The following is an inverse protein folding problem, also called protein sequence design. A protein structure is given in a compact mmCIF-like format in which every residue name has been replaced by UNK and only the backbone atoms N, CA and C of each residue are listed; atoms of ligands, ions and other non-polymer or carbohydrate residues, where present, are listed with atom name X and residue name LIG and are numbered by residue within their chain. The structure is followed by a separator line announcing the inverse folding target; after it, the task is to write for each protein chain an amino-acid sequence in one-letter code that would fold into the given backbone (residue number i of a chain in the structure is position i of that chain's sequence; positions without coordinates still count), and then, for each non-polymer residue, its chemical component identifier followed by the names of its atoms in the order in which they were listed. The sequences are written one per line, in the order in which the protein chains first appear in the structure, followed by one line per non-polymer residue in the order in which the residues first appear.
data_IF_092801409354
#
_entry.id   IF_092801409354
#
_cell.length_a   1.000
_cell.length_b   1.000
_cell.length_c   1.000
_cell.angle_alpha   90.00
_cell.angle_beta   90.00
_cell.angle_gamma   90.00
#
_symmetry.space_group_name_H-M   'P 1'
#
loop_
_entity.id
_entity.type
_entity.pdbx_description
1 polymer ?
#
# COMPACT_ATOMS: atom_id res chain seq x y z
N UNK A 1 -27.51 -1.90 4.29
CA UNK A 1 -26.21 -1.70 3.64
C UNK A 1 -25.74 -0.33 2.79
N UNK A 2 -25.27 0.36 3.81
CA UNK A 2 -24.75 1.93 2.51
C UNK A 2 -23.98 2.67 3.72
N UNK A 3 -23.08 1.95 4.42
CA UNK A 3 -21.75 2.45 5.46
C UNK A 3 -20.52 2.81 4.43
N UNK A 4 -19.90 1.76 3.67
CA UNK A 4 -18.79 1.68 2.87
C UNK A 4 -19.05 2.77 1.85
N UNK A 5 -19.80 3.75 1.20
CA UNK A 5 -20.47 3.94 -0.08
C UNK A 5 -19.06 5.18 -0.08
N UNK A 6 -18.54 5.67 0.65
CA UNK A 6 -17.74 6.84 0.72
C UNK A 6 -16.30 6.54 1.08
N UNK A 7 -15.82 5.34 1.73
CA UNK A 7 -14.72 4.90 2.26
C UNK A 7 -13.44 4.98 1.25
N UNK A 8 -12.32 4.61 1.12
CA UNK A 8 -11.45 4.65 0.72
C UNK A 8 -10.26 4.15 1.05
N UNK A 9 -9.56 3.20 1.07
CA UNK A 9 -8.49 2.87 1.41
C UNK A 9 -7.36 3.09 0.59
N UNK A 10 -6.14 4.12 1.13
CA UNK A 10 -5.29 4.23 0.35
C UNK A 10 -3.55 3.83 0.64
N UNK A 11 -3.08 3.28 -0.29
CA UNK A 11 -1.58 2.21 0.33
C UNK A 11 -0.71 3.32 -0.30
N UNK A 12 0.08 3.55 0.76
CA UNK A 12 1.28 4.02 0.26
C UNK A 12 2.82 3.41 0.53
N UNK A 13 3.07 3.77 -0.88
CA UNK A 13 4.73 2.72 -0.64
C UNK A 13 5.78 3.44 -0.48
N UNK A 14 6.81 3.16 0.20
CA UNK A 14 8.11 3.46 0.44
C UNK A 14 8.79 3.83 -0.74
N UNK A 15 8.38 4.71 -1.81
CA UNK A 15 9.13 4.94 -2.91
C UNK A 15 8.76 6.21 -2.89
N UNK A 16 9.32 6.87 -4.46
CA UNK A 16 9.19 8.42 -4.80
C UNK A 16 8.64 8.04 -6.33
N UNK A 17 6.82 8.47 -6.87
CA UNK A 17 7.08 8.62 -7.89
C UNK A 17 7.93 8.64 -8.99
N UNK A 18 8.85 9.75 -9.19
CA UNK A 18 10.40 10.07 -9.86
C UNK A 18 10.95 8.84 -9.93
N UNK A 19 11.02 7.48 -9.11
CA UNK A 19 11.99 6.75 -9.58
C UNK A 19 11.28 5.78 -10.37
N UNK A 20 10.46 5.34 -10.66
CA UNK A 20 9.38 3.93 -11.45
C UNK A 20 10.13 4.36 -12.83
N UNK A 21 10.64 4.95 -13.77
CA UNK A 21 11.31 5.16 -14.83
C UNK A 21 12.83 3.90 -14.93
N UNK A 22 13.18 4.01 -13.76
CA UNK A 22 14.61 2.98 -13.78
C UNK A 22 14.45 1.99 -13.24
N UNK A 23 12.87 1.20 -13.22
CA UNK A 23 12.73 -0.34 -12.40
C UNK A 23 13.28 -1.58 -13.65
N UNK A 24 13.84 -0.89 -14.75
CA UNK A 24 14.28 -2.05 -15.43
C UNK A 24 16.15 -2.19 -15.21
N UNK A 25 16.79 -1.24 -14.75
CA UNK A 25 17.76 -1.55 -14.39
C UNK A 25 17.96 -1.56 -12.63
N UNK A 26 17.37 -1.01 -12.09
CA UNK A 26 17.36 -1.16 -10.82
C UNK A 26 16.66 -2.36 -9.95
N UNK A 27 16.14 -3.31 -10.63
CA UNK A 27 15.65 -4.51 -9.96
C UNK A 27 16.87 -5.29 -10.03
N UNK A 28 18.75 -5.63 -10.43
CA UNK A 28 19.24 -6.31 -10.19
C UNK A 28 20.28 -5.42 -9.36
N UNK A 29 19.97 -4.14 -9.02
CA UNK A 29 21.18 -3.34 -7.68
C UNK A 29 19.49 -3.82 -6.28
N UNK A 30 18.37 -4.17 -6.49
CA UNK A 30 17.80 -4.14 -5.19
C UNK A 30 18.75 -5.16 -3.97
N UNK A 31 19.64 -5.75 -4.55
CA UNK A 31 20.88 -6.58 -3.56
C UNK A 31 22.03 -5.23 -2.48
N UNK A 32 21.05 -4.32 -2.57
CA UNK A 32 21.47 -3.13 -1.74
C UNK A 32 20.17 -2.85 -0.74
N UNK A 33 20.10 -3.65 0.69
CA UNK A 33 18.33 -3.51 1.07
C UNK A 33 18.79 -2.04 2.22
N UNK A 34 19.69 -0.89 1.84
CA UNK A 34 19.73 0.37 2.60
C UNK A 34 19.12 1.11 2.15
N UNK A 35 18.48 1.40 0.82
CA UNK A 35 17.77 2.39 0.39
C UNK A 35 16.53 2.51 0.19
N UNK A 36 15.79 1.28 0.04
CA UNK A 36 14.23 1.09 0.13
C UNK A 36 13.52 0.02 0.03
N UNK A 37 13.54 -0.25 1.88
CA UNK A 37 12.41 -1.23 1.99
C UNK A 37 11.02 -0.84 2.22
N UNK A 38 10.95 -1.22 1.06
CA UNK A 38 9.03 -1.35 0.59
C UNK A 38 8.53 -2.62 0.87
N UNK A 39 7.99 -3.14 1.91
CA UNK A 39 7.77 -4.29 1.71
C UNK A 39 6.23 -4.96 1.28
N UNK A 40 5.32 -3.96 0.97
CA UNK A 40 4.36 -3.60 -0.04
C UNK A 40 4.90 -4.08 -1.03
N UNK A 41 5.78 -3.25 -1.71
CA UNK A 41 6.41 -3.31 -2.83
C UNK A 41 6.96 -4.65 -2.99
N UNK A 42 7.72 -5.64 -2.77
CA UNK A 42 7.96 -7.02 -2.25
C UNK A 42 6.93 -8.04 -2.93
N UNK A 43 6.16 -7.35 -1.89
CA UNK A 43 4.87 -8.66 -1.73
C UNK A 43 3.84 -8.77 -3.04
N UNK A 44 3.77 -7.13 -3.31
CA UNK A 44 2.50 -6.95 -4.45
C UNK A 44 3.62 -7.06 -5.72
N UNK A 45 4.59 -6.74 -6.24
CA UNK A 45 5.05 -6.98 -7.35
C UNK A 45 5.92 -7.75 -7.39
N UNK A 46 6.41 -8.08 -8.87
CA UNK A 46 7.72 -8.91 -9.60
C UNK A 46 8.40 -8.51 -10.50
N UNK A 47 9.29 -8.62 -11.21
CA UNK A 47 9.85 -8.27 -12.67
C UNK A 47 8.83 -7.80 -13.51
N UNK A 48 7.50 -8.45 -13.78
CA UNK A 48 6.81 -8.23 -14.68
C UNK A 48 5.76 -7.07 -14.38
N UNK A 49 5.66 -6.27 -13.18
CA UNK A 49 4.72 -5.38 -12.22
C UNK A 49 3.98 -6.17 -11.38
N UNK A 50 3.07 -5.56 -11.02
CA UNK A 50 1.98 -5.88 -9.92
C UNK A 50 1.37 -7.44 -10.18
N UNK A 51 1.89 -8.53 -9.46
CA UNK A 51 1.09 -9.77 -9.20
C UNK A 51 -0.34 -10.00 -9.53
N UNK A 52 -0.82 -10.60 -10.52
CA UNK A 52 -2.29 -10.73 -10.90
C UNK A 52 -2.68 -11.14 -9.53
N UNK A 53 -2.61 -11.77 -8.88
CA UNK A 53 -3.05 -12.53 -7.22
C UNK A 53 -3.60 -11.33 -6.81
N UNK A 54 -2.99 -10.48 -6.11
CA UNK A 54 -2.68 -9.29 -5.54
C UNK A 54 -3.62 -8.32 -6.39
N UNK A 55 -3.73 -7.62 -7.56
CA UNK A 55 -4.31 -7.12 -8.47
C UNK A 55 -6.10 -7.78 -8.70
N UNK A 56 -5.95 -9.06 -8.47
CA UNK A 56 -7.61 -9.64 -8.30
C UNK A 56 -8.44 -9.42 -6.95
N UNK A 57 -7.67 -9.79 -5.72
CA UNK A 57 -7.86 -9.22 -4.48
C UNK A 57 -8.22 -8.13 -4.42
N UNK A 58 -7.43 -7.17 -4.82
CA UNK A 58 -7.84 -5.44 -4.46
C UNK A 58 -9.23 -5.65 -5.33
N UNK A 59 -9.54 -5.99 -6.66
CA UNK A 59 -10.28 -5.66 -7.31
C UNK A 59 -11.64 -6.16 -7.11
N UNK A 60 -11.84 -7.32 -6.31
CA UNK A 60 -12.61 -8.00 -5.32
C UNK A 60 -12.83 -7.03 -3.71
N UNK A 61 -12.51 -6.21 -3.23
CA UNK A 61 -12.93 -5.34 -2.20
C UNK A 61 -14.03 -4.72 -2.75
N UNK A 62 -15.20 -4.61 -1.55
CA UNK A 62 -16.31 -3.79 -1.52
C UNK A 62 -15.89 -2.51 -1.12
N UNK A 63 -14.34 -2.06 -0.89
CA UNK A 63 -14.07 -0.80 -0.67
C UNK A 63 -13.41 0.08 -2.23
N UNK A 64 -13.30 1.22 -1.98
CA UNK A 64 -12.85 2.06 -3.17
C UNK A 64 -10.81 1.44 -2.33
N UNK A 65 -9.70 1.24 -3.52
CA UNK A 65 -8.77 1.45 -3.15
C UNK A 65 -8.09 2.53 -4.07
N UNK A 66 -6.99 2.98 -3.20
CA UNK A 66 -6.15 3.64 -4.15
C UNK A 66 -4.70 3.72 -3.84
N UNK A 67 -3.46 3.77 -4.57
CA UNK A 67 -2.16 3.43 -4.34
C UNK A 67 -1.32 4.91 -4.97
N UNK A 68 -0.70 5.38 -3.79
CA UNK A 68 0.12 6.38 -3.97
C UNK A 68 2.31 6.20 -3.68
N UNK A 69 2.78 6.94 -4.03
CA UNK A 69 4.00 6.83 -3.93
C UNK A 69 3.71 7.66 -2.49
N UNK A 70 5.05 7.93 -1.71
CA UNK A 70 5.61 8.80 -0.54
C UNK A 70 5.49 10.35 -0.97
N UNK A 71 5.66 10.64 -1.79
CA UNK A 71 5.73 11.87 -2.40
C UNK A 71 4.37 12.31 -2.77
N UNK A 72 3.52 11.41 -3.30
CA UNK A 72 2.46 11.91 -4.12
C UNK A 72 1.25 12.06 -2.72
N UNK A 73 1.57 11.33 -1.45
CA UNK A 73 0.96 11.47 -0.14
C UNK A 73 1.04 12.87 0.19
N UNK A 74 2.55 13.01 0.64
CA UNK A 74 2.75 14.13 1.03
C UNK A 74 2.37 15.51 0.72
N UNK A 75 2.34 15.16 -0.78
CA UNK A 75 2.03 16.54 -1.26
C UNK A 75 0.63 16.65 -1.00
N UNK A 76 -0.65 15.34 -1.06
CA UNK A 76 -2.10 15.43 -0.75
C UNK A 76 -2.23 15.50 0.83
N UNK A 77 -1.84 14.95 1.00
CA UNK A 77 -2.09 14.77 2.60
C UNK A 77 -1.28 15.42 3.74
N UNK A 78 -1.46 16.27 4.50
CA UNK A 78 -1.00 16.85 5.26
C UNK A 78 -0.91 16.02 7.24
N UNK A 79 -0.18 14.19 6.99
CA UNK A 79 -0.18 13.71 8.16
C UNK A 79 1.44 14.48 8.74
N UNK A 80 0.91 14.14 10.07
CA UNK A 80 1.99 14.15 11.41
C UNK A 80 3.38 13.09 11.43
N UNK A 81 4.33 13.45 10.76
CA UNK A 81 5.47 12.16 11.08
C UNK A 81 4.78 10.76 9.91
N UNK A 82 4.48 10.69 9.33
CA UNK A 82 3.81 9.17 8.67
C UNK A 82 5.09 8.52 8.47
N UNK A 83 4.67 7.36 8.38
CA UNK A 83 5.69 6.52 8.36
C UNK A 83 5.24 5.31 7.37
N UNK A 84 6.39 4.75 6.27
CA UNK A 84 6.01 3.88 5.08
C UNK A 84 7.01 2.62 5.19
N UNK A 85 6.37 1.54 4.32
CA UNK A 85 5.07 1.70 3.37
C UNK A 85 3.86 1.78 4.81
N UNK A 86 2.63 2.24 4.39
CA UNK A 86 1.37 2.33 5.01
C UNK A 86 0.11 2.12 4.22
N UNK A 87 -1.13 1.71 4.95
CA UNK A 87 -2.16 1.70 4.82
C UNK A 87 -3.37 2.87 5.27
N UNK A 88 -4.03 4.12 4.73
CA UNK A 88 -4.24 4.97 5.47
C UNK A 88 -6.02 4.65 4.88
N UNK A 89 -7.05 4.36 5.72
CA UNK A 89 -8.23 4.66 5.46
C UNK A 89 -9.20 6.19 5.61
N UNK A 90 -9.82 6.65 4.50
CA UNK A 90 -9.99 8.01 4.05
C UNK A 90 -11.56 7.57 4.38
N UNK A 91 -12.77 8.62 5.11
CA UNK A 91 -13.83 8.33 5.28
C UNK A 91 -14.42 9.98 5.75
N UNK A 92 -15.34 10.67 4.90
CA UNK A 92 -15.93 11.94 4.73
C UNK A 92 -14.70 13.17 5.05
N UNK A 93 -13.37 12.97 4.73
CA UNK A 93 -12.52 14.08 4.42
C UNK A 93 -11.38 13.87 5.73
N UNK A 94 -11.57 12.84 6.36
CA UNK A 94 -10.72 12.47 7.85
C UNK A 94 -9.66 11.64 7.32
N UNK A 95 -8.58 10.92 7.62
CA UNK A 95 -7.67 10.57 6.79
C UNK A 95 -7.02 9.35 8.55
N UNK A 96 -7.14 9.00 8.06
CA UNK A 96 -7.08 7.27 9.80
C UNK A 96 -6.38 6.56 9.40
N UNK A 97 -5.24 5.85 10.24
CA UNK A 97 -3.94 4.90 9.96
C UNK A 97 -4.95 3.80 10.03
N UNK A 98 -4.88 3.21 9.21
CA UNK A 98 -5.41 1.65 8.85
C UNK A 98 -5.18 0.27 8.93
N UNK A 99 -3.43 0.10 8.09
CA UNK A 99 -2.15 -0.55 8.40
C UNK A 99 -0.76 0.17 8.48
N UNK A 100 -0.48 -0.09 9.64
CA UNK A 100 1.04 0.52 10.20
C UNK A 100 1.95 0.22 9.45
N UNK A 101 3.31 0.90 9.38
CA UNK A 101 4.26 0.41 8.91
C UNK A 101 4.86 -0.82 9.53
N UNK A 102 4.58 -1.33 10.65
CA UNK A 102 5.22 -2.74 11.10
C UNK A 102 4.04 -3.58 11.13
N UNK A 103 2.86 -3.08 11.23
CA UNK A 103 2.06 -4.43 10.65
C UNK A 103 2.47 -4.88 9.37
N UNK A 104 3.01 -4.00 8.25
CA UNK A 104 3.09 -4.19 6.75
C UNK A 104 4.21 -4.58 6.71
N UNK A 105 5.40 -4.60 7.23
CA UNK A 105 6.55 -4.65 7.40
C UNK A 105 6.89 -6.56 7.78
N UNK A 106 5.27 -6.55 8.82
CA UNK A 106 5.47 -7.87 9.55
C UNK A 106 5.00 -9.05 8.70
N UNK A 107 4.80 -9.20 7.40
CA UNK A 107 3.92 -9.78 6.48
C UNK A 107 4.99 -10.52 5.65
N UNK A 108 5.03 -11.59 5.16
CA UNK A 108 5.97 -12.71 4.46
C UNK A 108 6.04 -13.32 3.30
N UNK A 109 4.27 -12.98 2.85
CA UNK A 109 3.80 -13.29 1.70
C UNK A 109 2.30 -12.39 0.96
N UNK A 110 2.65 -12.66 0.07
CA UNK A 110 1.27 -12.31 -0.37
C UNK A 110 -0.29 -12.68 0.19
N UNK A 111 -0.37 -13.99 0.48
CA UNK A 111 -1.30 -14.61 1.45
C UNK A 111 -1.71 -13.86 2.62
N UNK A 112 -0.19 -13.49 3.18
CA UNK A 112 -0.25 -12.64 4.63
C UNK A 112 -0.88 -11.30 4.33
N UNK A 113 -0.19 -10.51 2.94
CA UNK A 113 -0.74 -9.48 2.62
C UNK A 113 -2.32 -9.36 2.68
N UNK A 114 -2.58 -10.17 1.54
CA UNK A 114 -3.95 -10.01 1.39
C UNK A 114 -5.17 -10.60 2.85
N UNK A 115 -4.75 -11.53 3.69
CA UNK A 115 -5.53 -11.51 5.37
C UNK A 115 -5.22 -10.22 5.88
N UNK A 116 -4.00 -9.51 6.01
CA UNK A 116 -4.19 -8.38 6.76
C UNK A 116 -4.98 -7.42 6.00
N UNK A 117 -5.21 -7.02 5.32
CA UNK A 117 -6.02 -6.19 4.11
C UNK A 117 -7.48 -6.85 4.63
N UNK A 118 -7.79 -7.73 4.09
CA UNK A 118 -9.14 -8.65 4.68
C UNK A 118 -9.77 -8.45 6.12
N UNK A 119 -8.81 -8.70 6.96
CA UNK A 119 -8.88 -8.66 8.23
C UNK A 119 -9.39 -7.32 8.82
N UNK A 120 -8.53 -6.32 8.50
CA UNK A 120 -8.95 -4.85 8.87
C UNK A 120 -10.09 -4.05 7.95
N UNK A 121 -10.28 -4.77 6.85
CA UNK A 121 -11.55 -4.11 6.00
C UNK A 121 -12.79 -4.63 7.09
N UNK A 122 -13.30 -6.30 7.63
CA UNK A 122 -13.77 -6.50 8.13
C UNK A 122 -14.02 -5.89 9.75
N UNK A 123 -13.31 -5.24 10.05
CA UNK A 123 -13.05 -4.30 11.69
C UNK A 123 -13.97 -3.21 11.09
N UNK A 124 -13.68 -2.50 9.42
CA UNK A 124 -14.92 -1.42 9.61
C UNK A 124 -16.25 -1.70 9.11
N UNK A 125 -16.76 -2.95 9.44
CA UNK A 125 -18.08 -3.39 8.83
C UNK A 125 -18.78 -3.52 9.95
#
# INVERSE_FOLDING_TARGET
MSETKNKKVIFVFNADSGVVNFVKDWWHKLLKPSTYNCNLCVQTFSAFGMKKDWKSFIQNLDIETEFLHKDEFEERFEIKDPKYPSAYIQDEGNLEIFITKEEMNSVKSLEEMEDLVSKKINLLT
#
